data_IF_475917055326
#
_entry.id   IF_475917055326
#
_cell.length_a   1.000
_cell.length_b   1.000
_cell.length_c   1.000
_cell.angle_alpha   90.00
_cell.angle_beta   90.00
_cell.angle_gamma   90.00
#
_symmetry.space_group_name_H-M   'P 1'
#
loop_
_entity.id
_entity.type
_entity.pdbx_description
1 polymer ?
#
# COMPACT_ATOMS: atom_id res chain seq x y z
N UNK A 1 -0.02 5.23 -8.27
CA UNK A 1 0.73 4.99 -7.43
C UNK A 1 0.49 6.09 -6.11
N UNK A 2 0.02 5.64 -4.82
CA UNK A 2 -0.32 7.00 -3.63
C UNK A 2 1.07 7.09 -3.16
N UNK A 3 2.01 8.19 -3.19
CA UNK A 3 2.97 8.74 -2.12
C UNK A 3 2.69 9.35 -1.41
N UNK A 4 1.68 10.03 -1.56
CA UNK A 4 1.55 11.69 -0.29
C UNK A 4 0.05 11.77 -0.37
N UNK A 5 -0.89 11.76 0.85
CA UNK A 5 -1.77 12.16 0.88
C UNK A 5 -1.84 13.40 1.77
N UNK A 6 -3.11 14.93 1.17
CA UNK A 6 -3.04 15.52 1.63
C UNK A 6 -4.36 15.71 1.87
N UNK A 7 -4.77 15.97 3.51
CA UNK A 7 -6.10 16.13 3.89
C UNK A 7 -6.75 17.41 4.98
N UNK A 8 -5.66 18.38 4.44
CA UNK A 8 -5.54 19.64 5.30
C UNK A 8 -7.04 20.47 4.87
N UNK A 9 -7.49 20.96 5.69
CA UNK A 9 -8.29 21.59 6.02
C UNK A 9 -9.98 20.87 5.54
N UNK A 10 -9.74 19.61 6.18
CA UNK A 10 -11.27 19.25 5.63
C UNK A 10 -12.18 18.85 7.09
N UNK A 11 -13.23 18.54 6.65
CA UNK A 11 -14.23 18.09 8.14
C UNK A 11 -13.87 17.24 8.58
N UNK A 12 -12.96 16.64 8.25
CA UNK A 12 -12.78 14.96 9.07
C UNK A 12 -13.25 14.71 10.31
N UNK A 13 -13.95 14.28 10.85
CA UNK A 13 -14.44 13.74 12.01
C UNK A 13 -13.93 12.53 12.39
N UNK A 14 -14.19 12.15 13.91
CA UNK A 14 -13.39 10.98 14.49
C UNK A 14 -13.79 9.49 13.91
N UNK A 15 -14.75 9.42 13.15
CA UNK A 15 -14.92 8.08 12.27
C UNK A 15 -14.12 8.43 11.20
N UNK A 16 -13.57 9.31 10.32
CA UNK A 16 -12.82 9.78 9.35
C UNK A 16 -11.79 9.39 9.93
N UNK A 17 -10.49 9.42 10.43
CA UNK A 17 -9.35 9.25 11.47
C UNK A 17 -9.76 7.35 11.82
N UNK A 18 -10.88 6.74 12.55
CA UNK A 18 -10.66 5.67 12.64
C UNK A 18 -10.54 5.41 11.32
N UNK A 19 -11.16 5.34 9.98
CA UNK A 19 -11.12 4.45 9.06
C UNK A 19 -9.53 4.85 8.09
N UNK A 20 -8.99 6.04 8.68
CA UNK A 20 -7.56 6.06 8.42
C UNK A 20 -6.91 5.62 9.14
N UNK A 21 -6.92 5.38 10.48
CA UNK A 21 -5.98 4.10 11.31
C UNK A 21 -6.10 2.70 10.88
N UNK A 22 -6.93 2.25 10.21
CA UNK A 22 -7.56 0.91 9.51
C UNK A 22 -6.80 1.10 8.47
N UNK A 23 -6.89 2.36 7.62
CA UNK A 23 -5.88 2.08 6.32
C UNK A 23 -4.52 2.38 6.81
N UNK A 24 -4.19 3.30 7.18
CA UNK A 24 -2.82 3.37 8.03
C UNK A 24 -2.04 1.68 8.28
N UNK A 25 -2.83 0.77 9.47
CA UNK A 25 -2.44 0.02 10.30
C UNK A 25 -2.21 -1.35 8.97
N UNK A 26 -3.06 -1.29 7.78
CA UNK A 26 -3.01 -2.29 6.84
C UNK A 26 -1.26 -1.74 5.55
N UNK A 27 -0.78 -0.99 6.37
CA UNK A 27 0.80 -0.37 5.90
C UNK A 27 0.71 -0.33 4.51
N UNK A 28 -0.17 0.80 3.93
CA UNK A 28 -0.16 0.72 2.03
C UNK A 28 1.16 1.18 1.82
N UNK A 29 1.31 0.21 0.82
CA UNK A 29 2.51 0.39 0.30
C UNK A 29 3.01 1.63 -0.61
N UNK A 30 3.96 2.57 -0.32
CA UNK A 30 4.56 3.54 -0.70
C UNK A 30 4.11 5.01 -0.04
N UNK A 31 2.86 5.02 0.92
CA UNK A 31 2.45 6.27 1.48
C UNK A 31 3.70 6.48 2.12
N UNK A 32 3.89 7.55 2.59
CA UNK A 32 5.30 8.61 3.13
C UNK A 32 5.08 9.40 3.81
N UNK A 33 4.13 10.15 3.23
CA UNK A 33 3.39 11.98 3.67
C UNK A 33 2.44 11.94 4.15
N UNK A 34 1.60 11.77 5.19
CA UNK A 34 0.63 12.20 5.35
C UNK A 34 0.36 13.82 5.95
N UNK A 35 -0.83 14.54 5.31
CA UNK A 35 -1.26 15.65 6.13
C UNK A 35 -2.63 15.94 6.78
N UNK A 36 -2.69 16.33 7.95
CA UNK A 36 -3.71 16.51 8.89
C UNK A 36 -3.91 17.70 9.38
N UNK A 37 -3.28 18.65 8.47
CA UNK A 37 -3.62 19.98 9.45
C UNK A 37 -4.93 21.01 9.06
N UNK A 38 -5.23 21.26 10.15
CA UNK A 38 -6.49 22.31 10.00
C UNK A 38 -7.44 21.73 9.97
N UNK A 39 -7.95 20.54 10.52
CA UNK A 39 -8.92 20.12 10.64
C UNK A 39 -10.59 20.71 11.44
N UNK A 40 -11.21 20.76 10.67
CA UNK A 40 -12.66 21.44 11.12
C UNK A 40 -12.71 20.88 12.72
N UNK A 41 -13.36 19.53 12.49
CA UNK A 41 -13.38 19.23 14.00
C UNK A 41 -12.00 18.53 14.69
N UNK A 42 -12.46 18.45 16.02
CA UNK A 42 -11.51 18.18 17.34
C UNK A 42 -11.47 16.58 17.24
N UNK A 43 -10.55 16.16 17.44
CA UNK A 43 -10.48 14.35 17.10
C UNK A 43 -10.54 14.03 19.06
N UNK A 44 -10.96 13.60 19.23
CA UNK A 44 -11.56 13.10 20.30
C UNK A 44 -10.16 12.37 20.66
N UNK A 45 -8.83 12.25 21.84
CA UNK A 45 -7.80 11.80 22.42
C UNK A 45 -8.04 10.17 22.66
N UNK A 46 -9.00 9.13 22.85
CA UNK A 46 -9.49 7.90 22.40
C UNK A 46 -8.88 7.29 20.94
N UNK A 47 -9.36 8.48 19.72
CA UNK A 47 -9.79 7.75 18.78
C UNK A 47 -7.97 8.40 18.30
N UNK A 48 -7.17 9.20 18.89
CA UNK A 48 -6.33 9.43 18.63
C UNK A 48 -4.96 8.58 18.80
N UNK A 49 -5.16 7.95 20.17
CA UNK A 49 -4.67 6.52 20.62
C UNK A 49 -4.80 5.51 19.60
N UNK A 50 -6.10 5.10 19.33
CA UNK A 50 -5.95 3.97 18.34
C UNK A 50 -5.17 4.53 16.84
N UNK A 51 -5.51 5.77 16.55
CA UNK A 51 -4.62 6.36 15.11
C UNK A 51 -3.04 6.26 15.71
N UNK A 52 -2.67 6.51 16.45
CA UNK A 52 -1.50 6.31 17.17
C UNK A 52 -0.53 4.80 17.30
N UNK A 53 -1.58 3.58 17.81
CA UNK A 53 -0.93 2.47 17.65
C UNK A 53 -0.90 2.25 16.47
N UNK A 54 -2.16 2.34 15.40
CA UNK A 54 -1.87 1.89 14.03
C UNK A 54 -0.42 2.75 13.28
N UNK A 55 -0.33 3.92 13.86
CA UNK A 55 1.16 4.71 13.22
C UNK A 55 2.30 3.66 13.68
N UNK A 56 2.03 3.46 14.79
CA UNK A 56 3.64 2.67 15.46
C UNK A 56 3.61 1.22 14.74
N UNK A 57 2.61 0.49 14.06
CA UNK A 57 2.92 -0.54 13.55
C UNK A 57 3.37 -0.07 12.01
N UNK A 58 2.87 1.14 11.32
CA UNK A 58 3.95 1.20 10.19
C UNK A 58 4.84 1.78 10.28
N UNK A 59 5.40 1.45 9.13
CA UNK A 59 6.85 1.45 8.85
C UNK A 59 6.83 2.74 7.32
N UNK A 60 6.55 2.95 6.89
CA UNK A 60 6.81 3.39 5.58
C UNK A 60 6.31 5.05 5.55
N UNK A 61 5.61 5.89 6.96
CA UNK A 61 5.01 6.87 6.84
C UNK A 61 6.22 8.04 7.60
N UNK A 62 7.11 9.01 6.60
CA UNK A 62 8.46 8.64 7.06
C UNK A 62 8.33 10.73 7.73
N UNK A 63 6.62 11.06 7.16
CA UNK A 63 6.19 12.73 7.46
C UNK A 63 4.68 12.45 7.62
N UNK A 64 4.35 13.15 8.43
CA UNK A 64 3.31 13.06 9.90
C UNK A 64 2.87 14.76 9.99
N UNK A 65 2.10 15.49 8.92
CA UNK A 65 1.38 16.90 10.11
C UNK A 65 0.11 17.02 10.23
N UNK A 66 0.19 16.99 11.68
CA UNK A 66 -1.33 17.02 12.57
C UNK A 66 -1.17 17.74 13.50
N UNK A 67 -2.41 18.99 13.63
CA UNK A 67 -2.09 19.25 14.83
C UNK A 67 -3.04 18.15 16.16
N UNK A 68 -2.10 18.51 17.03
CA UNK A 68 -2.51 17.57 18.11
C UNK A 68 -2.48 18.61 19.52
N UNK A 69 -3.68 18.20 19.87
CA UNK A 69 -4.43 19.01 21.21
C UNK A 69 -2.90 18.61 22.48
N UNK A 70 -2.84 17.39 22.70
CA UNK A 70 -1.74 16.68 23.79
C UNK A 70 -0.43 16.72 23.16
N UNK A 71 0.63 17.55 23.98
CA UNK A 71 2.15 17.57 23.12
C UNK A 71 2.64 15.71 23.13
N UNK A 72 2.37 15.10 24.01
CA UNK A 72 2.59 13.02 23.92
C UNK A 72 2.27 12.56 22.59
N UNK A 73 1.09 13.70 22.19
CA UNK A 73 0.62 12.73 21.02
C UNK A 73 1.53 13.17 20.00
N UNK A 74 2.10 14.53 19.78
CA UNK A 74 3.17 14.81 18.89
C UNK A 74 4.26 14.49 19.35
N UNK A 75 4.66 13.95 20.45
CA UNK A 75 6.22 13.53 20.95
C UNK A 75 6.00 11.74 20.14
N UNK A 76 5.07 11.09 20.27
CA UNK A 76 5.07 9.59 19.51
C UNK A 76 4.80 9.70 18.24
N UNK A 77 4.41 11.04 17.76
CA UNK A 77 4.24 11.20 15.78
C UNK A 77 5.54 11.21 15.48
N UNK A 78 6.40 12.39 16.19
CA UNK A 78 7.93 12.63 15.94
C UNK A 78 8.68 11.56 16.59
N UNK A 79 8.49 10.27 16.85
CA UNK A 79 9.28 9.76 17.22
C UNK A 79 9.58 8.33 15.93
N UNK A 80 7.55 8.06 15.83
CA UNK A 80 7.64 6.95 14.82
C UNK A 80 8.37 7.65 13.42
N UNK A 81 7.90 9.00 13.16
CA UNK A 81 8.15 9.41 12.30
C UNK A 81 9.89 9.40 11.65
N UNK A 82 10.70 9.52 12.33
CA UNK A 82 12.12 10.23 12.45
C UNK A 82 12.93 8.08 12.75
N UNK A 83 11.94 7.52 13.33
CA UNK A 83 12.33 5.74 13.13
C UNK A 83 12.44 5.30 11.53
N UNK A 84 11.19 5.71 11.22
CA UNK A 84 10.79 5.04 9.86
C UNK A 84 11.40 6.07 8.68
N UNK A 85 11.59 7.28 9.20
CA UNK A 85 12.75 8.49 8.08
C UNK A 85 14.23 7.53 8.16
N UNK A 86 14.89 7.14 9.55
CA UNK A 86 16.19 6.77 9.43
C UNK A 86 16.11 5.25 8.49
N UNK A 87 14.99 4.47 9.03
CA UNK A 87 15.31 3.42 8.05
C UNK A 87 14.88 3.72 6.46
N UNK A 88 14.63 4.14 6.14
CA UNK A 88 14.25 4.93 4.74
C UNK A 88 15.77 5.28 4.43
N UNK A 89 16.61 6.21 5.04
CA UNK A 89 17.66 7.08 4.60
C UNK A 89 18.74 5.76 4.25
N UNK A 90 18.92 4.97 5.75
CA UNK A 90 19.73 3.75 5.18
C UNK A 90 19.41 2.60 4.22
N UNK A 91 17.76 2.31 3.60
CA UNK A 91 17.85 1.57 2.41
C UNK A 91 18.35 2.76 1.48
N UNK A 92 17.98 4.07 1.62
CA UNK A 92 18.30 5.05 -0.16
C UNK A 92 19.82 4.71 -0.21
N UNK A 93 20.76 4.58 1.17
CA UNK A 93 22.33 4.64 0.94
C UNK A 93 22.54 3.30 0.58
N UNK A 94 22.24 2.14 1.41
CA UNK A 94 22.48 0.58 1.11
C UNK A 94 22.22 0.54 -0.91
N UNK A 95 21.05 1.16 -0.94
CA UNK A 95 20.40 1.28 -2.70
C UNK A 95 21.53 2.02 -3.50
N UNK A 96 22.07 3.13 -3.13
CA UNK A 96 23.20 3.74 -3.87
C UNK A 96 24.34 3.47 -3.83
N UNK A 97 24.91 2.84 -2.43
CA UNK A 97 26.37 2.00 -2.83
C UNK A 97 26.21 0.73 -3.53
N UNK A 98 25.03 0.08 -3.64
CA UNK A 98 25.08 -1.10 -4.88
C UNK A 98 24.76 -1.01 -5.92
N UNK A 99 24.03 -0.08 -6.40
CA UNK A 99 23.96 0.96 -7.80
C UNK A 99 25.30 1.29 -8.31
N UNK A 100 26.40 1.47 -7.62
CA UNK A 100 27.94 2.19 -7.36
C UNK A 100 28.47 1.14 -7.82
N UNK A 101 28.19 -0.18 -7.20
CA UNK A 101 29.04 -1.45 -6.98
C UNK A 101 28.66 -2.14 -8.60
N UNK A 102 27.57 -1.98 -8.84
CA UNK A 102 26.97 -2.78 -9.77
C UNK A 102 27.52 -1.95 -11.40
N UNK A 103 27.49 -0.51 -11.36
CA UNK A 103 28.15 0.34 -12.12
C UNK A 103 29.55 -0.21 -12.36
N UNK A 104 30.23 -0.12 -11.03
CA UNK A 104 31.91 -0.29 -11.64
C UNK A 104 32.05 -1.12 -11.45
N UNK A 105 31.25 -2.93 -11.69
CA UNK A 105 31.38 -3.89 -11.91
C UNK A 105 30.07 -4.50 -12.58
N UNK A 106 30.23 -4.69 -13.87
CA UNK A 106 28.94 -5.43 -14.72
C UNK A 106 28.87 -6.79 -14.50
N UNK A 107 29.73 -7.70 -13.70
CA UNK A 107 29.68 -8.72 -13.79
C UNK A 107 28.95 -9.78 -12.56
N UNK A 108 28.06 -8.46 -11.46
CA UNK A 108 27.45 -8.07 -10.49
C UNK A 108 26.03 -8.03 -10.99
N UNK A 109 25.87 -7.75 -12.26
CA UNK A 109 24.27 -7.05 -12.93
C UNK A 109 23.10 -8.39 -13.16
N UNK A 110 24.71 -9.25 -13.73
CA UNK A 110 23.75 -10.37 -14.24
C UNK A 110 23.83 -12.01 -13.06
N UNK A 111 22.39 -12.27 -12.60
CA UNK A 111 22.27 -13.48 -11.37
C UNK A 111 22.11 -14.43 -12.77
N UNK A 112 21.83 -14.43 -13.88
CA UNK A 112 21.69 -15.64 -14.55
C UNK A 112 22.40 -15.52 -15.45
N UNK A 113 23.28 -16.38 -15.58
CA UNK A 113 23.28 -16.94 -16.92
C UNK A 113 23.01 -17.77 -17.40
N UNK A 114 21.98 -17.36 -18.31
CA UNK A 114 21.15 -18.57 -19.52
C UNK A 114 21.63 -17.56 -20.22
N UNK A 115 22.68 -18.37 -21.48
CA UNK A 115 22.86 -17.77 -22.82
C UNK A 115 22.07 -19.35 -23.42
N UNK A 116 21.33 -18.83 -24.06
CA UNK A 116 20.95 -19.95 -25.46
C UNK A 116 21.56 -18.97 -26.68
N UNK A 117 22.79 -19.16 -27.13
CA UNK A 117 23.15 -19.59 -28.71
C UNK A 117 22.02 -19.96 -29.32
N UNK A 118 21.85 -18.67 -30.20
CA UNK A 118 21.64 -18.55 -31.95
C UNK A 118 20.94 -20.47 -32.34
N UNK A 119 19.61 -20.57 -32.15
CA UNK A 119 19.40 -21.45 -33.66
C UNK A 119 18.02 -20.91 -33.73
N UNK A 120 17.45 -19.85 -35.16
CA UNK A 120 16.79 -20.81 -36.09
C UNK A 120 15.69 -20.18 -36.61
N UNK A 121 15.40 -19.34 -37.61
CA UNK A 121 14.22 -19.27 -38.62
C UNK A 121 13.02 -20.24 -38.08
N UNK A 122 11.84 -20.08 -37.55
CA UNK A 122 11.31 -20.58 -39.00
C UNK A 122 9.22 -19.90 -38.14
N UNK A 123 8.38 -19.23 -38.91
CA UNK A 123 7.31 -19.08 -39.45
C UNK A 123 6.25 -19.09 -38.13
N UNK A 124 5.02 -17.93 -38.50
CA UNK A 124 3.73 -17.64 -38.60
C UNK A 124 3.57 -18.27 -39.50
N UNK A 125 1.92 -19.02 -38.74
CA UNK A 125 0.78 -18.40 -39.34
C UNK A 125 -0.25 -18.37 -38.53
N UNK A 126 -1.49 -17.85 -39.40
CA UNK A 126 -2.21 -17.72 -39.01
C UNK A 126 -3.46 -18.44 -39.67
N UNK A 127 -4.50 -18.57 -38.90
CA UNK A 127 -5.93 -18.85 -39.30
C UNK A 127 -6.91 -19.34 -38.21
N UNK A 128 -7.79 -18.84 -38.06
CA UNK A 128 -8.86 -19.15 -38.08
C UNK A 128 -10.07 -20.40 -37.78
N UNK A 129 -10.63 -20.79 -37.06
CA UNK A 129 -12.16 -20.89 -37.15
C UNK A 129 -12.65 -21.48 -36.29
N UNK A 130 -14.01 -20.99 -35.38
CA UNK A 130 -15.21 -20.95 -35.46
C UNK A 130 -15.97 -21.98 -34.88
N UNK A 131 -17.03 -21.87 -34.20
CA UNK A 131 -18.14 -22.96 -34.10
C UNK A 131 -18.06 -23.77 -32.43
N UNK A 132 -19.12 -23.31 -31.48
CA UNK A 132 -20.32 -23.02 -31.35
C UNK A 132 -20.77 -24.93 -30.91
N UNK A 133 -20.96 -25.23 -29.58
CA UNK A 133 -22.09 -26.14 -29.44
C UNK A 133 -22.39 -26.00 -27.69
N UNK A 134 -22.98 -25.20 -27.01
CA UNK A 134 -24.91 -25.70 -26.80
C UNK A 134 -24.59 -26.95 -26.24
N UNK A 135 -25.49 -27.23 -25.34
CA UNK A 135 -26.43 -27.46 -24.62
C UNK A 135 -26.06 -27.99 -23.19
N UNK A 136 -26.80 -27.45 -21.90
CA UNK A 136 -27.95 -27.33 -21.84
C UNK A 136 -28.74 -28.90 -20.85
N UNK A 137 -29.00 -28.27 -19.99
CA UNK A 137 -29.76 -28.95 -19.18
C UNK A 137 -30.20 -30.35 -18.31
N UNK A 138 -29.42 -30.38 -16.78
CA UNK A 138 -30.75 -30.64 -15.82
C UNK A 138 -30.75 -31.03 -14.81
N UNK A 139 -31.15 -30.49 -13.66
CA UNK A 139 -32.78 -30.82 -13.10
C UNK A 139 -32.42 -31.59 -11.89
N UNK A 140 -32.21 -31.33 -10.10
CA UNK A 140 -33.45 -31.58 -9.90
C UNK A 140 -32.92 -31.08 -8.27
N UNK A 141 -34.00 -29.16 -8.07
CA UNK A 141 -35.27 -29.53 -7.05
C UNK A 141 -35.00 -29.72 -5.26
N UNK A 142 -36.14 -28.99 -5.07
CA UNK A 142 -36.36 -28.95 -3.32
C UNK A 142 -35.77 -27.96 -2.77
N UNK A 143 -36.78 -26.69 -2.79
CA UNK A 143 -38.23 -26.67 -2.24
C UNK A 143 -38.82 -27.53 -0.90
N UNK A 144 -39.09 -26.67 -0.40
CA UNK A 144 -40.65 -25.80 -0.02
C UNK A 144 -39.92 -24.78 1.13
N UNK A 145 -40.01 -23.54 1.40
CA UNK A 145 -41.10 -22.50 1.78
C UNK A 145 -42.00 -22.93 2.62
N UNK A 146 -42.79 -22.67 3.55
CA UNK A 146 -43.60 -21.31 3.61
C UNK A 146 -43.74 -20.62 5.12
N UNK A 147 -43.30 -19.22 5.69
CA UNK A 147 -44.62 -18.23 5.42
C UNK A 147 -46.02 -19.21 6.36
N UNK A 148 -46.61 -18.75 7.15
CA UNK A 148 -47.42 -16.90 7.69
C UNK A 148 -47.64 -17.53 9.22
N UNK A 149 -47.93 -16.39 10.28
CA UNK A 149 -48.84 -15.65 10.37
C UNK A 149 -48.52 -14.67 11.62
#
# INVERSE_FOLDING_TARGET
>A
MLTELVLDSNPITDKGILLLSDFIAGNPARLRVLKLSNLWSDITTPVMNVFLAALEKNTQITNLSMDTRLIQHRDIISKVCERNWKRFAKMRKLQKTLLGEIKNNPKLANPRGITPATVGEEQVPVETNVESTTNTENVENGDEKTQTD
#
